data_IF_284791851262
#
_entry.id   IF_284791851262
#
_cell.length_a   1.000
_cell.length_b   1.000
_cell.length_c   1.000
_cell.angle_alpha   90.00
_cell.angle_beta   90.00
_cell.angle_gamma   90.00
#
_symmetry.space_group_name_H-M   'P 1'
#
loop_
_entity.id
_entity.type
_entity.pdbx_description
1 polymer ?
#
# COMPACT_ATOMS: atom_id res chain seq x y z
N UNK A 1 16.97 14.41 -9.78
CA UNK A 1 17.04 13.49 -11.43
C UNK A 1 17.63 14.95 -11.75
N UNK A 2 16.21 15.81 -12.02
CA UNK A 2 16.51 16.98 -12.92
C UNK A 2 17.18 17.74 -13.08
N UNK A 3 17.55 18.21 -11.47
CA UNK A 3 18.91 19.18 -10.91
C UNK A 3 20.22 18.65 -10.93
N UNK A 4 19.93 16.94 -11.85
CA UNK A 4 21.35 16.38 -11.70
C UNK A 4 22.13 15.68 -10.11
N UNK A 5 21.64 16.24 -9.22
CA UNK A 5 22.05 15.49 -7.81
C UNK A 5 22.14 14.35 -7.12
N UNK A 6 20.93 13.38 -8.30
CA UNK A 6 20.05 12.42 -7.48
C UNK A 6 21.72 11.37 -6.90
N UNK A 7 22.51 11.41 -7.84
CA UNK A 7 23.66 10.43 -6.96
C UNK A 7 24.60 11.07 -5.74
N UNK A 8 24.11 11.77 -5.55
CA UNK A 8 24.82 13.25 -4.21
C UNK A 8 24.20 12.82 -3.14
N UNK A 9 22.67 12.11 -3.08
CA UNK A 9 22.29 12.34 -1.85
C UNK A 9 21.21 10.77 -2.05
N UNK A 10 20.78 10.33 -0.80
CA UNK A 10 20.23 9.15 -0.41
C UNK A 10 18.61 9.76 -0.28
N UNK A 11 17.83 8.70 -0.17
CA UNK A 11 16.35 8.94 -0.12
C UNK A 11 15.84 7.74 1.00
N UNK A 12 15.26 8.76 1.94
CA UNK A 12 15.19 7.99 3.51
C UNK A 12 13.54 8.27 3.15
N UNK A 13 12.56 7.31 3.58
CA UNK A 13 11.16 7.61 3.31
C UNK A 13 10.37 7.67 4.80
N UNK A 14 9.85 8.46 4.82
CA UNK A 14 9.15 7.66 6.57
C UNK A 14 7.64 8.32 5.88
N UNK A 15 6.53 7.23 6.11
CA UNK A 15 5.75 6.74 5.31
C UNK A 15 4.65 6.18 6.47
N UNK A 16 3.67 6.84 6.59
CA UNK A 16 1.93 5.71 7.12
C UNK A 16 1.57 5.17 6.72
N UNK A 17 1.26 5.18 5.06
CA UNK A 17 0.28 3.85 4.10
C UNK A 17 1.70 2.91 3.93
N UNK A 18 2.75 2.86 3.70
CA UNK A 18 3.64 1.69 3.14
C UNK A 18 3.48 0.65 4.43
N UNK A 19 2.89 -0.53 4.26
CA UNK A 19 2.09 -1.07 5.14
C UNK A 19 2.62 -2.75 4.54
N UNK A 20 2.34 -3.16 3.17
CA UNK A 20 3.04 -4.23 2.65
C UNK A 20 3.82 -4.56 1.93
N UNK A 21 4.68 -5.64 1.46
CA UNK A 21 5.22 -5.86 0.41
C UNK A 21 5.54 -5.19 -0.55
N UNK A 22 4.44 -4.67 -1.17
CA UNK A 22 3.88 -4.28 -2.56
C UNK A 22 4.23 -3.08 -2.52
N UNK A 23 4.13 -1.88 -1.22
CA UNK A 23 3.93 -0.82 -0.88
C UNK A 23 5.88 -0.63 -0.83
N UNK A 24 6.56 -1.50 -0.41
CA UNK A 24 7.60 -0.94 0.11
C UNK A 24 8.72 -1.39 -1.49
N UNK A 25 8.21 -2.09 -2.11
CA UNK A 25 8.85 -2.64 -3.39
C UNK A 25 8.49 -1.40 -4.49
N UNK A 26 7.49 -0.64 -4.09
CA UNK A 26 7.35 0.34 -5.29
C UNK A 26 8.42 1.71 -4.70
N UNK A 27 8.12 1.79 -2.99
CA UNK A 27 8.95 2.74 -3.04
C UNK A 27 10.63 2.18 -3.02
N UNK A 28 11.12 1.58 -3.32
CA UNK A 28 12.70 0.99 -3.31
C UNK A 28 12.64 1.16 -5.03
N UNK A 29 11.43 0.35 -5.84
CA UNK A 29 11.48 0.92 -7.39
C UNK A 29 11.63 2.30 -7.58
N UNK A 30 11.01 3.21 -6.95
CA UNK A 30 11.24 4.68 -6.96
C UNK A 30 12.68 5.45 -6.18
N UNK A 31 13.44 4.38 -6.15
CA UNK A 31 14.81 4.74 -5.34
C UNK A 31 14.97 5.53 -4.29
N UNK A 32 13.61 5.02 -3.44
CA UNK A 32 14.00 4.88 -1.63
C UNK A 32 15.34 4.23 -1.44
N UNK A 33 16.42 4.65 -0.64
CA UNK A 33 17.29 4.19 -0.28
C UNK A 33 17.19 3.27 1.24
N UNK A 34 15.94 4.24 2.18
CA UNK A 34 15.42 3.43 3.38
C UNK A 34 13.95 4.15 3.57
N UNK A 35 13.36 2.98 4.43
CA UNK A 35 11.96 2.87 4.97
C UNK A 35 11.25 3.08 6.18
N UNK A 36 10.90 4.17 6.18
CA UNK A 36 10.59 3.67 7.98
C UNK A 36 8.87 3.91 7.83
N UNK A 37 8.31 2.63 8.27
CA UNK A 37 7.10 2.60 8.21
C UNK A 37 6.38 2.62 9.49
N UNK A 38 6.33 4.09 9.82
CA UNK A 38 6.02 4.26 11.47
C UNK A 38 5.10 3.80 12.04
N UNK A 39 3.29 3.90 10.77
CA UNK A 39 2.45 3.65 11.10
C UNK A 39 2.14 2.07 11.33
N UNK A 40 2.90 1.40 10.60
CA UNK A 40 2.75 0.06 10.81
C UNK A 40 3.30 0.01 12.09
N UNK A 41 4.87 0.02 12.45
CA UNK A 41 5.40 -0.17 13.57
C UNK A 41 4.51 0.59 14.85
N UNK A 42 3.89 1.35 14.77
CA UNK A 42 2.60 1.77 15.60
C UNK A 42 2.04 0.66 15.94
N UNK A 43 1.15 0.43 14.78
CA UNK A 43 -0.10 -0.78 15.14
C UNK A 43 0.99 -1.99 15.72
N UNK A 44 2.13 -2.23 15.22
CA UNK A 44 2.65 -3.69 16.03
C UNK A 44 2.53 -3.66 17.65
N UNK A 45 3.25 -1.78 17.91
CA UNK A 45 3.42 -1.74 19.41
C UNK A 45 2.08 -1.78 20.52
N UNK A 46 0.75 -1.28 19.56
CA UNK A 46 -0.58 -1.48 19.84
C UNK A 46 -1.21 -2.89 20.25
N UNK A 47 -0.87 -3.45 19.26
CA UNK A 47 -1.20 -4.80 19.48
C UNK A 47 -0.57 -5.48 20.15
N UNK A 48 0.81 -5.32 20.30
CA UNK A 48 1.47 -6.16 21.99
C UNK A 48 0.68 -5.86 22.71
N UNK A 49 0.80 -4.14 23.26
CA UNK A 49 0.27 -4.14 23.95
C UNK A 49 -1.01 -4.32 24.67
N UNK A 50 -1.83 -4.66 23.73
CA UNK A 50 -3.57 -4.88 24.05
C UNK A 50 -3.28 -6.55 23.76
N UNK A 51 -2.30 -7.11 24.12
CA UNK A 51 -1.66 -8.75 24.33
C UNK A 51 -2.68 -9.83 23.25
N UNK A 52 -3.01 -9.06 21.57
CA UNK A 52 -2.90 -9.47 21.06
C UNK A 52 -1.63 -10.38 19.84
N UNK A 53 -0.60 -9.96 20.36
CA UNK A 53 0.49 -10.64 19.98
C UNK A 53 1.17 -11.61 20.93
N UNK A 54 1.96 -12.65 20.66
CA UNK A 54 2.28 -13.38 21.64
C UNK A 54 3.98 -12.94 22.24
N UNK A 55 4.29 -11.60 21.72
CA UNK A 55 5.65 -11.85 21.30
C UNK A 55 6.01 -10.07 21.80
N UNK A 56 7.10 -9.66 22.30
CA UNK A 56 6.99 -8.32 22.55
C UNK A 56 7.02 -7.49 21.45
N UNK A 57 6.85 -6.37 21.90
CA UNK A 57 6.99 -5.10 20.59
C UNK A 57 8.13 -4.76 19.59
N UNK A 58 8.99 -4.93 20.79
CA UNK A 58 10.30 -4.95 19.11
C UNK A 58 10.97 -6.45 18.71
N UNK A 59 9.78 -7.78 19.52
CA UNK A 59 10.37 -8.71 18.24
C UNK A 59 9.41 -8.41 17.58
N UNK A 60 8.07 -8.35 17.79
CA UNK A 60 7.24 -7.75 16.68
C UNK A 60 7.37 -7.08 15.60
N UNK A 61 8.19 -6.02 15.96
CA UNK A 61 8.67 -4.73 14.82
C UNK A 61 9.53 -5.76 14.07
N UNK A 62 10.68 -6.55 14.73
CA UNK A 62 11.56 -6.90 14.08
C UNK A 62 10.97 -8.22 13.03
N UNK A 63 10.23 -9.20 13.40
CA UNK A 63 9.31 -10.06 12.77
C UNK A 63 8.80 -9.39 11.48
N UNK A 64 8.21 -8.35 11.87
CA UNK A 64 7.90 -7.31 10.54
C UNK A 64 9.00 -6.54 9.41
N UNK A 65 9.50 -6.42 9.82
CA UNK A 65 10.59 -5.87 9.00
C UNK A 65 11.43 -6.92 8.77
N UNK A 66 11.91 -8.21 8.86
CA UNK A 66 11.84 -9.53 8.36
C UNK A 66 11.08 -10.09 7.25
N UNK A 67 9.70 -9.84 7.66
CA UNK A 67 8.65 -10.40 6.59
C UNK A 67 8.96 -9.08 5.23
N UNK A 68 8.70 -7.60 5.64
CA UNK A 68 8.86 -6.83 4.47
C UNK A 68 10.07 -7.20 3.66
N UNK A 69 11.13 -7.48 4.52
CA UNK A 69 12.60 -7.81 3.24
C UNK A 69 12.10 -8.80 3.15
N UNK A 70 11.77 -10.16 3.26
CA UNK A 70 11.74 -11.16 2.22
C UNK A 70 10.76 -10.96 0.99
N UNK A 71 9.60 -10.12 1.03
CA UNK A 71 8.89 -10.08 0.31
C UNK A 71 9.61 -9.11 -0.67
N UNK A 72 10.13 -7.94 -0.62
CA UNK A 72 10.66 -7.30 -1.11
C UNK A 72 11.61 -8.22 -2.30
N UNK A 73 12.11 -9.07 -1.88
CA UNK A 73 13.39 -9.71 -2.51
C UNK A 73 12.52 -10.89 -3.03
N UNK A 74 11.05 -11.40 -2.47
CA UNK A 74 10.52 -12.50 -3.71
C UNK A 74 9.85 -11.68 -4.95
N UNK A 75 9.40 -10.30 -4.50
CA UNK A 75 9.48 -9.71 -5.80
C UNK A 75 10.15 -9.60 -6.82
N UNK A 76 11.51 -8.80 -6.44
CA UNK A 76 12.71 -8.87 -7.55
C UNK A 76 12.69 -10.27 -7.97
N UNK A 77 13.16 -11.09 -7.11
CA UNK A 77 13.22 -12.86 -8.17
C UNK A 77 12.01 -12.70 -8.77
N UNK A 78 10.73 -12.61 -8.55
CA UNK A 78 9.99 -12.85 -9.63
C UNK A 78 10.37 -12.13 -10.88
N UNK A 79 10.54 -11.13 -10.46
CA UNK A 79 10.74 -9.78 -11.79
C UNK A 79 12.48 -10.19 -12.72
N UNK A 80 13.37 -10.80 -11.79
CA UNK A 80 14.24 -11.43 -12.49
C UNK A 80 15.62 -10.42 -12.18
N UNK A 81 15.23 -9.98 -11.09
CA UNK A 81 16.48 -8.68 -10.70
C UNK A 81 17.16 -8.85 -9.47
N UNK A 82 18.20 -9.54 -9.62
CA UNK A 82 19.29 -9.99 -8.45
C UNK A 82 19.90 -8.80 -7.73
N UNK A 83 20.18 -7.61 -7.83
CA UNK A 83 20.36 -6.66 -6.92
C UNK A 83 19.84 -5.11 -6.86
N UNK A 84 19.80 -5.25 -5.29
CA UNK A 84 18.59 -3.77 -5.24
C UNK A 84 19.44 -2.41 -5.76
N UNK A 85 20.81 -2.43 -6.41
CA UNK A 85 21.02 -1.35 -7.35
C UNK A 85 20.27 -1.40 -8.57
N UNK A 86 19.98 -2.38 -9.02
CA UNK A 86 19.48 -2.35 -10.60
C UNK A 86 17.95 -2.48 -10.19
N UNK A 87 17.63 -2.75 -9.15
CA UNK A 87 15.53 -2.40 -8.56
C UNK A 87 15.46 -0.95 -8.81
N UNK A 88 16.77 -0.17 -8.26
CA UNK A 88 16.12 1.48 -8.18
C UNK A 88 16.17 1.86 -9.85
N UNK A 89 14.65 2.68 -9.50
CA UNK A 89 14.51 3.17 -11.00
C UNK A 89 14.66 2.28 -12.06
N UNK A 90 14.03 1.14 -12.33
CA UNK A 90 14.28 0.10 -13.27
C UNK A 90 12.82 0.53 -14.17
N UNK A 91 12.14 1.30 -13.81
CA UNK A 91 10.96 1.46 -14.83
C UNK A 91 9.86 0.81 -14.60
N UNK A 92 9.83 -0.48 -13.81
CA UNK A 92 9.00 -1.95 -13.77
C UNK A 92 7.31 -1.47 -13.62
N UNK A 93 6.90 0.01 -13.20
CA UNK A 93 5.84 0.27 -12.58
C UNK A 93 5.16 0.40 -14.23
N UNK A 94 3.89 0.91 -13.94
CA UNK A 94 2.66 1.28 -14.76
C UNK A 94 1.87 2.67 -14.21
N UNK A 95 1.81 3.23 -14.24
CA UNK A 95 0.40 4.13 -13.56
C UNK A 95 -0.85 3.82 -14.56
N UNK A 96 -1.90 3.48 -13.99
CA UNK A 96 -3.09 4.15 -13.86
C UNK A 96 -4.03 4.84 -13.16
N UNK A 97 -4.37 5.51 -14.38
CA UNK A 97 -5.04 6.51 -14.00
C UNK A 97 -5.12 8.08 -13.74
N UNK A 98 -3.97 8.22 -13.72
CA UNK A 98 -3.22 9.96 -13.83
C UNK A 98 -2.69 10.03 -15.69
N UNK A 99 -3.27 10.90 -15.60
CA UNK A 99 -3.30 12.13 -16.57
C UNK A 99 -1.71 12.30 -16.91
N UNK A 100 -1.29 12.29 -18.26
CA UNK A 100 0.26 12.24 -19.06
C UNK A 100 1.61 13.59 -18.01
N UNK A 101 0.34 14.87 -18.25
CA UNK A 101 0.81 16.09 -17.69
C UNK A 101 1.53 15.67 -16.07
N UNK A 102 0.32 14.95 -14.86
CA UNK A 102 1.01 14.11 -13.80
C UNK A 102 2.16 13.15 -13.83
N UNK A 103 2.20 12.28 -14.43
CA UNK A 103 3.27 11.02 -14.36
C UNK A 103 4.03 12.15 -15.01
N UNK A 104 4.68 12.72 -15.76
CA UNK A 104 5.74 14.03 -16.33
C UNK A 104 6.07 14.26 -15.41
N UNK A 105 5.42 14.72 -14.70
CA UNK A 105 5.73 16.12 -13.51
C UNK A 105 6.18 14.95 -12.21
N UNK A 106 5.70 14.35 -12.40
CA UNK A 106 6.33 13.38 -10.58
C UNK A 106 6.97 12.38 -10.75
N UNK A 107 6.62 11.12 -11.44
CA UNK A 107 6.56 9.97 -12.20
C UNK A 107 7.55 9.99 -13.19
N UNK A 108 8.47 10.85 -13.83
CA UNK A 108 8.85 11.02 -15.38
C UNK A 108 9.48 9.68 -15.29
N UNK A 109 9.58 9.27 -17.19
CA UNK A 109 9.76 7.91 -17.35
C UNK A 109 8.85 6.81 -16.80
N UNK A 110 7.93 7.06 -16.10
CA UNK A 110 6.59 6.04 -15.93
C UNK A 110 5.68 5.98 -16.96
N UNK A 111 5.05 4.73 -17.35
CA UNK A 111 4.61 4.13 -18.80
C UNK A 111 3.38 4.24 -17.99
N UNK A 112 2.53 5.47 -18.89
CA UNK A 112 1.07 5.47 -18.48
C UNK A 112 0.17 5.41 -19.65
N UNK A 113 -0.63 4.33 -19.89
CA UNK A 113 -1.84 4.35 -20.76
C UNK A 113 -3.63 4.49 -20.86
N UNK A 114 -3.48 4.89 -19.38
CA UNK A 114 -5.12 4.78 -18.88
C UNK A 114 -4.84 6.51 -18.11
N UNK A 115 -5.43 7.43 -18.81
CA UNK A 115 -5.66 8.57 -18.42
C UNK A 115 -6.44 8.95 -16.84
N UNK A 116 -6.61 9.91 -16.50
CA UNK A 116 -7.42 9.92 -15.34
C UNK A 116 -7.43 11.23 -14.67
N UNK A 117 -6.97 11.05 -13.23
CA UNK A 117 -6.67 12.03 -12.45
C UNK A 117 -5.75 12.70 -12.44
N UNK A 118 -5.33 14.04 -12.44
CA UNK A 118 -5.07 15.04 -12.13
C UNK A 118 -4.50 15.71 -10.28
N UNK A 119 -3.70 16.42 -10.28
CA UNK A 119 -3.45 17.57 -9.13
C UNK A 119 -4.44 17.81 -8.63
N UNK A 120 -5.25 18.27 -8.86
CA UNK A 120 -6.62 19.09 -8.50
C UNK A 120 -7.09 17.74 -7.35
N UNK A 121 -7.20 16.43 -8.58
CA UNK A 121 -7.84 15.33 -8.09
C UNK A 121 -7.59 14.73 -6.64
N UNK A 122 -5.95 14.21 -6.76
CA UNK A 122 -5.12 14.19 -5.66
C UNK A 122 -5.01 14.89 -4.61
N UNK A 123 -5.07 15.76 -4.61
CA UNK A 123 -5.50 16.75 -3.38
C UNK A 123 -6.78 17.00 -2.79
N UNK A 124 -8.04 16.63 -3.97
CA UNK A 124 -9.50 16.41 -3.44
C UNK A 124 -9.30 15.19 -2.38
N UNK A 125 -8.84 14.31 -3.04
CA UNK A 125 -8.60 12.83 -2.23
C UNK A 125 -8.23 12.65 -1.18
N UNK A 126 -6.98 13.23 -1.09
CA UNK A 126 -6.46 13.78 0.23
C UNK A 126 -7.13 14.45 1.43
N UNK A 127 -7.34 15.58 0.89
CA UNK A 127 -8.25 16.31 2.05
C UNK A 127 -9.74 15.72 2.51
N UNK A 128 -10.36 14.92 1.58
CA UNK A 128 -11.57 13.82 1.75
C UNK A 128 -10.70 13.02 2.81
N UNK A 129 -9.89 12.32 2.80
CA UNK A 129 -8.80 10.91 3.84
C UNK A 129 -9.07 12.01 5.13
N UNK A 130 -8.47 13.38 5.04
CA UNK A 130 -7.69 14.02 6.08
C UNK A 130 -9.40 14.29 6.80
N UNK A 131 -10.12 14.56 6.20
CA UNK A 131 -11.37 15.54 6.90
C UNK A 131 -12.25 14.16 7.66
N UNK A 132 -12.15 12.89 6.91
CA UNK A 132 -12.56 11.45 7.64
C UNK A 132 -11.82 11.18 8.54
N UNK A 133 -10.51 11.01 8.90
CA UNK A 133 -9.28 10.67 9.82
C UNK A 133 -9.97 11.78 11.10
N UNK A 134 -10.07 13.36 10.58
CA UNK A 134 -10.27 14.05 11.59
C UNK A 134 -12.25 13.65 12.39
N UNK A 135 -12.76 12.99 11.34
CA UNK A 135 -13.98 12.82 12.19
C UNK A 135 -14.00 11.76 12.86
N UNK A 136 -13.32 10.85 12.74
CA UNK A 136 -13.29 9.62 13.52
C UNK A 136 -12.54 9.60 14.39
N UNK A 137 -11.50 10.84 14.85
CA UNK A 137 -11.22 11.29 16.32
C UNK A 137 -12.17 12.06 17.26
N UNK A 138 -13.05 12.88 16.57
CA UNK A 138 -13.83 13.06 17.00
C UNK A 138 -15.14 12.94 17.33
N UNK A 139 -15.48 11.38 16.89
CA UNK A 139 -16.56 10.31 16.98
C UNK A 139 -16.43 10.12 18.47
N UNK A 140 -17.21 9.47 19.42
CA UNK A 140 -17.66 8.79 20.55
C UNK A 140 -16.65 7.41 20.42
N UNK A 141 -16.02 7.20 19.72
CA UNK A 141 -15.32 5.73 19.99
C UNK A 141 -14.03 6.12 18.64
N UNK A 142 -13.28 6.72 19.18
CA UNK A 142 -12.00 7.26 18.06
C UNK A 142 -11.06 6.17 18.00
N UNK A 143 -11.19 4.82 18.82
CA UNK A 143 -10.32 3.78 18.77
C UNK A 143 -10.45 3.02 18.01
N UNK A 144 -11.86 2.84 17.55
CA UNK A 144 -12.45 2.09 16.26
C UNK A 144 -12.21 2.49 15.13
N UNK A 145 -11.66 1.78 13.79
CA UNK A 145 -11.62 2.18 12.60
C UNK A 145 -12.57 1.52 11.95
N UNK A 146 -12.97 2.33 11.25
CA UNK A 146 -13.85 1.82 10.20
C UNK A 146 -13.74 0.65 8.99
N UNK A 147 -14.00 -0.50 9.20
CA UNK A 147 -13.54 -1.35 7.82
C UNK A 147 -14.73 -0.64 6.61
N UNK A 148 -13.85 -0.91 5.86
CA UNK A 148 -14.55 -0.30 4.14
C UNK A 148 -14.52 -1.68 3.51
N UNK A 149 -13.96 -2.83 4.22
CA UNK A 149 -14.17 -3.54 3.31
C UNK A 149 -13.52 -4.18 1.93
N UNK A 150 -12.63 -3.80 1.45
CA UNK A 150 -11.81 -3.45 0.71
C UNK A 150 -11.26 -4.66 0.27
N UNK A 151 -10.33 -5.46 1.28
CA UNK A 151 -9.72 -6.92 1.33
C UNK A 151 -10.81 -7.80 1.58
N UNK A 152 -11.84 -7.74 2.25
CA UNK A 152 -12.35 -8.62 3.03
C UNK A 152 -13.79 -8.27 2.83
N UNK A 153 -14.98 -8.70 1.79
CA UNK A 153 -16.33 -8.38 1.75
C UNK A 153 -16.77 -7.98 3.63
N UNK A 154 -17.50 -7.16 3.65
CA UNK A 154 -18.35 -7.06 4.63
C UNK A 154 -20.19 -6.75 4.33
N UNK A 155 -20.86 -7.20 4.81
CA UNK A 155 -22.42 -7.03 4.87
C UNK A 155 -22.80 -5.82 5.03
N UNK A 156 -22.46 -4.67 5.83
CA UNK A 156 -22.58 -3.57 6.15
C UNK A 156 -21.64 -2.56 6.28
N UNK A 157 -21.68 -1.59 5.33
CA UNK A 157 -20.77 -0.59 5.41
C UNK A 157 -19.50 -0.88 4.65
N UNK A 158 -19.37 -2.12 3.77
CA UNK A 158 -18.30 -2.67 3.18
C UNK A 158 -18.54 -1.98 1.79
N UNK A 159 -17.06 -1.93 0.80
CA UNK A 159 -17.37 -1.72 -0.59
C UNK A 159 -17.81 -3.14 -1.44
N UNK A 160 -19.15 -2.57 -1.96
CA UNK A 160 -19.61 -4.02 -3.47
C UNK A 160 -18.02 -4.61 -3.78
N UNK A 161 -18.16 -5.71 -3.91
CA UNK A 161 -17.20 -6.78 -4.64
C UNK A 161 -18.30 -7.47 -5.47
N UNK A 162 -17.17 -7.30 -6.82
CA UNK A 162 -18.01 -8.37 -7.45
C UNK A 162 -18.10 -9.47 -7.11
N UNK A 163 -17.13 -10.76 -6.88
CA UNK A 163 -17.70 -11.94 -6.14
C UNK A 163 -17.81 -11.56 -4.57
N UNK A 164 -19.15 -11.95 -4.10
CA UNK A 164 -19.95 -11.40 -2.64
C UNK A 164 -19.96 -13.36 -2.41
N UNK A 165 -20.64 -13.48 -1.21
CA UNK A 165 -20.88 -14.71 -0.38
C UNK A 165 -22.00 -15.63 -1.45
N UNK A 166 -22.67 -14.42 -2.07
CA UNK A 166 -24.01 -14.94 -2.76
C UNK A 166 -23.61 -15.25 -3.78
N UNK A 167 -22.91 -15.04 -4.47
CA UNK A 167 -22.42 -15.20 -5.92
C UNK A 167 -21.29 -16.17 -5.71
N UNK A 168 -20.77 -17.16 -4.67
CA UNK A 168 -20.00 -17.39 -4.65
C UNK A 168 -20.92 -19.03 -4.01
N UNK A 169 -22.51 -18.49 -3.36
CA UNK A 169 -23.07 -19.82 -3.11
C UNK A 169 -24.02 -20.01 -4.02
N UNK A 170 -24.45 -19.33 -5.25
CA UNK A 170 -24.62 -19.60 -6.67
C UNK A 170 -23.74 -20.43 -7.51
N UNK A 171 -22.91 -19.92 -7.64
CA UNK A 171 -21.80 -20.58 -8.26
C UNK A 171 -21.87 -22.20 -7.90
N UNK A 172 -21.51 -22.38 -6.66
CA UNK A 172 -21.28 -23.91 -6.21
C UNK A 172 -23.01 -24.24 -6.19
N UNK A 173 -23.78 -23.73 -6.21
CA UNK A 173 -25.11 -24.75 -5.88
C UNK A 173 -25.13 -25.01 -7.24
N UNK A 174 -25.11 -24.08 -8.31
CA UNK A 174 -25.17 -24.60 -9.60
C UNK A 174 -24.43 -25.66 -10.18
N UNK A 175 -23.18 -25.76 -9.78
CA UNK A 175 -22.02 -27.01 -9.62
C UNK A 175 -22.85 -28.14 -9.60
N UNK A 176 -22.97 -28.34 -8.22
CA UNK A 176 -23.57 -29.68 -7.71
C UNK A 176 -25.06 -29.79 -7.76
N UNK A 177 -25.64 -28.88 -8.45
CA UNK A 177 -27.00 -29.19 -9.12
C UNK A 177 -27.32 -29.84 -10.86
N UNK A 178 -25.80 -29.36 -11.54
CA UNK A 178 -25.68 -29.84 -12.84
C UNK A 178 -25.24 -31.59 -13.00
N UNK A 179 -25.64 -32.15 -12.05
CA UNK A 179 -25.69 -33.42 -12.30
C UNK A 179 -26.67 -34.42 -12.62
#
# INVERSE_FOLDING_TARGET
>A
IRAGVRTFADIVVECGDAVSPHDFAALVGYSASGIYPYSAHACVRDLAAHGDLDVTAEQGIANYNKAATAGIVSIMSKMGISTVQSYHSAQIFEAVGFTPEFVNAYFAGTVSRVGGMGVEDVEREQNERYDAALAILKSPAPDQLPTLGLTKWRPIGGEDHLIDPQTVYLLQTACREDS
#
